data_IF_211412968484
#
_entry.id   IF_211412968484
#
_cell.length_a   1.000
_cell.length_b   1.000
_cell.length_c   1.000
_cell.angle_alpha   90.00
_cell.angle_beta   90.00
_cell.angle_gamma   90.00
#
_symmetry.space_group_name_H-M   'P 1'
#
loop_
_entity.id
_entity.type
_entity.pdbx_description
1 polymer ?
#
# COMPACT_ATOMS: atom_id res chain seq x y z
N UNK A 1 -1.12 -0.19 -15.66
CA UNK A 1 -2.09 1.05 -15.63
C UNK A 1 -2.28 0.63 -13.68
N UNK A 2 -1.69 1.41 -13.08
CA UNK A 2 -2.29 1.87 -11.84
C UNK A 2 -3.54 2.64 -11.22
N UNK A 3 -4.00 2.26 -10.14
CA UNK A 3 -5.36 3.58 -10.02
C UNK A 3 -5.09 3.81 -8.00
N UNK A 4 -4.95 5.05 -7.82
CA UNK A 4 -4.78 5.32 -6.57
C UNK A 4 -6.45 5.19 -6.71
N UNK A 5 -6.35 5.02 -4.89
CA UNK A 5 -8.04 5.20 -4.37
C UNK A 5 -7.93 5.16 -2.46
N UNK A 6 -8.66 5.94 -2.28
CA UNK A 6 -9.03 6.04 -1.20
C UNK A 6 -10.51 6.10 -0.33
N UNK A 7 -10.24 5.75 0.37
CA UNK A 7 -11.73 5.95 1.44
C UNK A 7 -12.53 6.69 1.56
N UNK A 8 -13.69 7.16 0.64
CA UNK A 8 -14.24 8.45 1.03
C UNK A 8 -15.83 8.37 0.51
N UNK A 9 -16.56 8.79 1.38
CA UNK A 9 -18.14 8.74 0.98
C UNK A 9 -18.50 9.32 -0.13
N UNK A 10 -18.02 10.26 -0.55
CA UNK A 10 -17.96 11.01 -1.80
C UNK A 10 -17.56 10.95 -2.86
N UNK A 11 -16.59 9.67 -3.02
CA UNK A 11 -15.29 9.03 -3.69
C UNK A 11 -16.19 7.81 -4.34
N UNK A 12 -16.75 7.75 -4.29
CA UNK A 12 -17.99 6.36 -4.80
C UNK A 12 -17.50 6.19 -6.33
N UNK A 13 -17.77 7.80 -7.04
CA UNK A 13 -17.96 7.27 -8.35
C UNK A 13 -16.34 7.81 -9.19
N UNK A 14 -15.47 7.41 -8.73
CA UNK A 14 -14.07 7.48 -8.43
C UNK A 14 -14.12 5.82 -9.18
N UNK A 15 -13.88 5.70 -10.43
CA UNK A 15 -13.04 4.46 -11.39
C UNK A 15 -12.87 3.20 -10.50
N UNK A 16 -13.99 2.88 -9.64
CA UNK A 16 -13.80 1.88 -9.10
C UNK A 16 -15.03 1.22 -9.43
N UNK A 17 -14.66 0.56 -10.79
CA UNK A 17 -15.75 -0.12 -11.47
C UNK A 17 -15.14 -1.34 -11.79
N UNK A 18 -15.76 -2.88 -11.49
CA UNK A 18 -15.16 -4.42 -11.79
C UNK A 18 -14.90 -4.37 -12.83
N UNK A 19 -15.56 -3.91 -14.02
CA UNK A 19 -15.14 -3.57 -15.62
C UNK A 19 -14.06 -2.92 -15.63
N UNK A 20 -13.27 -2.60 -14.95
CA UNK A 20 -11.86 -2.14 -15.21
C UNK A 20 -10.77 -2.94 -14.59
N UNK A 21 -11.02 -3.79 -13.72
CA UNK A 21 -10.00 -4.81 -12.93
C UNK A 21 -9.09 -5.40 -14.19
N UNK A 22 -9.81 -5.65 -15.55
CA UNK A 22 -8.72 -6.63 -15.91
C UNK A 22 -7.88 -5.57 -17.07
N UNK A 23 -8.11 -4.12 -16.95
CA UNK A 23 -7.31 -3.47 -17.46
C UNK A 23 -6.48 -2.89 -16.06
N UNK A 24 -6.25 -3.09 -15.58
CA UNK A 24 -5.73 -2.25 -14.36
C UNK A 24 -4.74 -3.64 -13.79
N UNK A 25 -3.38 -2.73 -13.57
CA UNK A 25 -2.14 -3.54 -13.03
C UNK A 25 -2.33 -4.04 -11.62
N UNK A 26 -2.38 -2.16 -10.78
CA UNK A 26 -2.30 -2.62 -9.66
C UNK A 26 -3.26 -1.14 -8.91
N UNK A 27 -4.10 -1.47 -7.80
CA UNK A 27 -5.04 -0.84 -6.82
C UNK A 27 -4.35 -0.27 -5.97
N UNK A 28 -4.17 1.15 -5.74
CA UNK A 28 -3.38 1.71 -5.01
C UNK A 28 -4.25 2.13 -3.69
N UNK A 29 -4.30 1.38 -2.67
CA UNK A 29 -4.91 1.65 -1.34
C UNK A 29 -4.26 2.78 -0.57
N UNK A 30 -5.07 3.92 -0.45
CA UNK A 30 -4.52 4.83 0.41
C UNK A 30 -4.85 4.28 2.03
N UNK A 31 -4.23 3.38 2.52
CA UNK A 31 -5.01 3.16 3.87
C UNK A 31 -3.88 3.92 5.20
N UNK A 32 -3.94 5.37 4.86
CA UNK A 32 -3.33 6.08 5.88
C UNK A 32 -3.58 6.21 7.22
N UNK A 33 -2.51 5.71 7.90
CA UNK A 33 -2.98 5.68 9.84
C UNK A 33 -3.53 4.30 10.05
N UNK A 34 -3.45 3.20 8.80
CA UNK A 34 -4.38 1.93 9.02
C UNK A 34 -2.83 0.93 8.99
N UNK A 35 -2.76 -0.14 9.52
CA UNK A 35 -2.06 -1.14 9.43
C UNK A 35 -2.69 -2.60 8.22
N UNK A 36 -3.88 -2.26 7.74
CA UNK A 36 -4.10 -3.36 7.01
C UNK A 36 -4.62 -2.21 5.81
N UNK A 37 -5.44 -2.60 4.60
CA UNK A 37 -6.10 -2.61 3.89
C UNK A 37 -7.51 -1.74 4.29
N UNK A 38 -8.00 -0.71 3.57
CA UNK A 38 -9.01 0.01 3.85
C UNK A 38 -9.78 -1.18 3.10
N UNK A 39 -9.91 -1.34 1.85
CA UNK A 39 -10.75 -2.38 1.02
C UNK A 39 -10.11 -3.31 -0.01
N UNK A 40 -10.27 -4.16 -0.75
CA UNK A 40 -9.47 -4.70 -1.73
C UNK A 40 -9.56 -4.18 -3.29
N UNK A 41 -8.91 -4.86 -3.85
CA UNK A 41 -9.61 -4.63 -5.21
C UNK A 41 -10.79 -5.16 -5.99
N UNK A 42 -11.01 -4.33 -7.07
CA UNK A 42 -12.72 -5.10 -7.35
C UNK A 42 -13.18 -5.96 -7.40
N UNK A 43 -11.94 -6.87 -8.25
CA UNK A 43 -12.00 -8.69 -8.14
C UNK A 43 -11.65 -9.05 -7.54
N UNK A 44 -11.01 -8.70 -6.06
CA UNK A 44 -10.62 -9.35 -5.19
C UNK A 44 -9.23 -9.88 -5.95
N UNK A 45 -8.55 -9.65 -6.06
CA UNK A 45 -6.93 -9.99 -6.91
C UNK A 45 -6.30 -9.08 -5.63
N UNK A 46 -5.93 -9.94 -4.97
CA UNK A 46 -4.59 -9.82 -3.63
C UNK A 46 -3.56 -9.07 -4.06
N UNK A 47 -2.96 -9.39 -5.55
CA UNK A 47 -1.55 -9.65 -6.10
C UNK A 47 -1.79 -8.41 -6.75
N UNK A 48 -2.50 -7.44 -6.92
CA UNK A 48 -3.10 -6.25 -7.53
C UNK A 48 -2.79 -4.88 -6.55
N UNK A 49 -2.81 -5.56 -5.25
CA UNK A 49 -3.32 -4.37 -4.35
C UNK A 49 -1.79 -4.04 -4.04
N UNK A 50 -1.51 -2.36 -3.77
CA UNK A 50 -0.53 -1.85 -3.27
C UNK A 50 -0.77 -0.65 -1.50
N UNK A 51 -0.52 -1.18 -0.48
CA UNK A 51 -1.40 -0.61 0.40
C UNK A 51 -0.14 0.32 0.55
N UNK A 52 -0.46 1.71 0.89
CA UNK A 52 0.14 3.05 1.19
C UNK A 52 0.12 3.64 2.75
N UNK A 53 0.61 4.05 3.02
CA UNK A 53 0.86 5.28 3.92
C UNK A 53 1.19 6.74 3.71
N UNK A 54 0.53 7.82 4.74
CA UNK A 54 1.43 8.72 4.34
C UNK A 54 2.77 9.50 5.11
N UNK A 55 3.02 9.86 4.08
CA UNK A 55 4.32 10.48 4.46
C UNK A 55 4.45 11.94 4.21
N UNK A 56 3.30 12.66 3.87
CA UNK A 56 3.11 13.93 4.40
C UNK A 56 3.35 14.64 5.75
N UNK A 57 2.38 13.33 6.75
CA UNK A 57 2.19 13.57 8.12
C UNK A 57 3.38 12.31 9.22
N UNK A 58 3.44 11.00 8.13
CA UNK A 58 4.03 10.34 8.99
C UNK A 58 5.27 9.81 9.47
N UNK A 59 6.29 10.87 8.30
CA UNK A 59 7.47 10.39 7.71
C UNK A 59 9.33 10.52 9.00
N UNK A 60 8.56 10.81 9.68
CA UNK A 60 9.05 11.01 10.75
C UNK A 60 9.04 9.66 11.47
N UNK A 61 7.95 9.56 12.47
CA UNK A 61 7.23 8.29 12.92
C UNK A 61 7.39 7.69 12.29
N UNK A 62 6.99 6.68 10.66
CA UNK A 62 7.05 6.08 9.48
C UNK A 62 5.70 5.84 10.21
N UNK A 63 4.47 6.01 10.76
CA UNK A 63 3.44 5.82 10.61
C UNK A 63 2.99 4.24 11.13
N UNK A 64 2.29 3.84 9.90
CA UNK A 64 2.06 2.13 9.80
C UNK A 64 2.58 1.81 8.76
N UNK A 65 3.65 2.31 8.23
CA UNK A 65 4.01 1.79 6.83
C UNK A 65 4.88 0.05 6.99
N UNK A 66 5.53 -0.19 8.01
CA UNK A 66 5.96 -1.62 8.76
C UNK A 66 5.02 -2.32 8.96
N UNK A 67 3.63 -1.52 9.32
CA UNK A 67 2.85 -2.66 9.28
C UNK A 67 2.34 -2.96 8.49
N UNK A 68 2.12 -2.18 7.60
CA UNK A 68 1.19 -2.59 5.92
C UNK A 68 2.12 -3.35 5.22
N UNK A 69 3.91 -3.21 5.58
CA UNK A 69 4.88 -3.78 4.43
C UNK A 69 4.48 -5.67 5.15
N UNK A 70 4.43 -5.88 6.73
CA UNK A 70 4.15 -7.08 7.01
C UNK A 70 2.77 -7.85 6.68
N UNK A 71 1.76 -6.78 6.49
CA UNK A 71 0.36 -7.53 6.00
C UNK A 71 0.33 -8.43 4.97
N UNK A 72 0.01 -9.44 4.90
CA UNK A 72 -0.58 -10.33 4.16
C UNK A 72 -1.74 -10.61 3.81
N UNK A 73 -2.61 -10.99 2.72
CA UNK A 73 -3.99 -11.36 2.69
C UNK A 73 -3.94 -12.42 3.24
N UNK A 74 -5.38 -13.21 3.29
CA UNK A 74 -5.84 -14.57 4.08
C UNK A 74 -5.37 -15.46 2.82
N UNK A 75 -5.48 -15.25 1.54
CA UNK A 75 -5.27 -16.21 0.44
C UNK A 75 -4.20 -15.13 -0.45
N UNK A 76 -3.54 -16.10 -1.02
CA UNK A 76 -2.18 -15.65 -1.83
C UNK A 76 -1.45 -13.94 -1.66
N UNK A 77 -0.80 -13.19 -2.45
CA UNK A 77 0.33 -11.99 -1.45
C UNK A 77 -0.65 -10.80 -2.10
N UNK A 78 0.11 -9.80 -1.73
CA UNK A 78 -0.46 -8.65 -2.10
C UNK A 78 1.13 -7.89 -2.67
N UNK A 79 0.34 -6.65 -3.80
CA UNK A 79 1.53 -6.36 -4.63
C UNK A 79 2.11 -5.57 -4.24
N UNK A 80 2.33 -4.71 -3.65
CA UNK A 80 3.23 -4.34 -2.91
C UNK A 80 2.90 -2.91 -1.56
N UNK A 81 3.35 -2.36 -1.22
CA UNK A 81 3.65 -1.31 0.04
C UNK A 81 4.30 0.20 -0.85
N UNK A 82 3.96 1.08 0.02
CA UNK A 82 4.57 2.25 -0.75
C UNK A 82 4.28 3.37 0.23
N UNK A 83 4.50 4.23 -0.12
CA UNK A 83 4.15 5.68 1.06
C UNK A 83 3.99 7.22 0.14
N UNK A 84 2.70 7.79 0.34
CA UNK A 84 2.65 9.14 -0.24
C UNK A 84 3.34 10.34 0.92
N UNK A 85 4.13 11.08 0.79
CA UNK A 85 5.05 11.22 -0.44
C UNK A 85 6.64 10.99 -0.05
N UNK A 86 6.91 9.55 -0.67
CA UNK A 86 8.39 9.05 -0.07
C UNK A 86 9.45 9.71 0.01
N UNK A 87 9.86 10.82 -0.92
CA UNK A 87 10.91 11.34 -0.90
C UNK A 87 10.94 12.41 0.69
N UNK A 88 9.75 12.61 1.10
CA UNK A 88 9.71 13.04 2.84
C UNK A 88 10.70 11.98 3.42
N UNK A 89 10.65 10.95 3.47
CA UNK A 89 11.60 9.90 3.93
C UNK A 89 12.87 9.80 3.46
N UNK A 90 13.19 10.34 2.79
CA UNK A 90 15.03 11.26 2.69
C UNK A 90 15.75 12.05 3.55
N UNK A 91 14.23 12.99 4.41
CA UNK A 91 15.01 13.58 5.05
C UNK A 91 15.63 12.95 6.53
N UNK A 92 15.12 11.88 6.48
CA UNK A 92 15.41 11.16 7.80
C UNK A 92 16.90 10.27 7.79
N UNK A 93 17.13 10.04 9.13
CA UNK A 93 18.87 9.19 9.12
C UNK A 93 18.60 8.05 9.95
N UNK A 94 19.03 7.28 9.18
CA UNK A 94 19.60 7.00 7.49
C UNK A 94 18.48 7.60 6.71
N UNK A 95 19.07 8.21 5.42
CA UNK A 95 17.75 8.37 4.24
C UNK A 95 16.95 7.01 3.72
N UNK A 96 15.55 7.67 3.98
CA UNK A 96 14.98 6.59 3.21
C UNK A 96 14.72 5.68 4.42
N UNK A 97 14.93 6.05 5.89
CA UNK A 97 14.95 4.72 6.80
C UNK A 97 13.68 3.80 6.83
N UNK A 98 12.82 4.66 6.78
CA UNK A 98 11.28 3.39 6.71
C UNK A 98 11.10 2.40 5.76
N UNK A 99 11.63 3.29 4.14
CA UNK A 99 11.66 2.57 3.31
C UNK A 99 12.08 1.42 3.07
N UNK A 100 13.19 1.63 3.63
CA UNK A 100 14.83 0.55 3.23
C UNK A 100 13.85 -0.37 4.72
N UNK A 101 13.76 -0.32 5.26
CA UNK A 101 12.95 -1.35 5.90
C UNK A 101 11.70 -1.86 5.68
N UNK A 102 10.85 -1.14 5.29
CA UNK A 102 9.42 -1.38 4.53
C UNK A 102 9.68 -2.18 3.24
N UNK A 103 10.72 -2.51 2.37
CA UNK A 103 11.49 -3.38 1.26
C UNK A 103 12.12 -4.77 1.89
N UNK A 104 12.44 -4.39 2.96
CA UNK A 104 13.50 -5.76 3.92
C UNK A 104 12.23 -6.28 4.38
N UNK A 105 11.15 -5.98 4.85
CA UNK A 105 9.98 -6.72 5.26
C UNK A 105 8.71 -7.27 4.29
N UNK A 106 8.79 -6.56 3.32
CA UNK A 106 7.99 -7.16 2.18
C UNK A 106 8.49 -8.32 1.65
N UNK A 107 9.88 -7.93 1.55
CA UNK A 107 10.26 -9.38 0.79
C UNK A 107 10.42 -10.57 1.64
N UNK A 108 10.65 -10.16 2.80
CA UNK A 108 10.71 -11.33 3.92
C UNK A 108 9.46 -12.11 3.62
N UNK A 109 8.17 -11.41 4.48
CA UNK A 109 7.11 -11.78 3.97
C UNK A 109 6.66 -12.75 2.99
N UNK A 110 7.35 -12.09 1.67
CA UNK A 110 7.15 -12.93 0.38
C UNK A 110 7.13 -13.88 0.24
N UNK A 111 8.85 -14.07 0.39
CA UNK A 111 9.87 -15.29 0.64
C UNK A 111 9.21 -16.25 1.64
N UNK A 112 8.54 -16.09 2.66
CA UNK A 112 8.04 -16.44 3.83
C UNK A 112 6.30 -17.43 3.11
N UNK A 113 5.93 -16.79 2.51
CA UNK A 113 4.55 -17.24 1.81
C UNK A 113 4.55 -17.98 0.86
N UNK A 114 6.09 -18.06 -0.09
CA UNK A 114 6.18 -19.25 -1.03
C UNK A 114 6.23 -20.75 0.05
#
# INVERSE_FOLDING_TARGET
MAVARYNCDYCNNMVYDEEMEEYVDYWITQSYGHGTPDYTSPGNIPEKLIITENFESFATSGGKLLQQAAWMPAEGYKGGVGAYRFDNDYDNTPDYKWMRQAIQINQQVFNEWK
#
